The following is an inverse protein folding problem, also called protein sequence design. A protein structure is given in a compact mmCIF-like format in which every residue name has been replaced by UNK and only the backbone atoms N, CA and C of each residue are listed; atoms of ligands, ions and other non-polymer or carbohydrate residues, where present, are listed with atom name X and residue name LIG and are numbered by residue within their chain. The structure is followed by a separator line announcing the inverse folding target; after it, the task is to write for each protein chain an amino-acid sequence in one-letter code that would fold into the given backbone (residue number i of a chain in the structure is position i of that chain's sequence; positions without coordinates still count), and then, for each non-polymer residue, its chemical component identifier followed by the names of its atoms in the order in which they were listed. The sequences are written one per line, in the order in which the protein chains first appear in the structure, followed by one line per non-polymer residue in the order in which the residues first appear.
data_IF_254689269394
#
_entry.id   IF_254689269394
#
_cell.length_a   1.000
_cell.length_b   1.000
_cell.length_c   1.000
_cell.angle_alpha   90.00
_cell.angle_beta   90.00
_cell.angle_gamma   90.00
#
_symmetry.space_group_name_H-M   'P 1'
#
loop_
_entity.id
_entity.type
_entity.pdbx_description
1 polymer ?
#
# COMPACT_ATOMS: atom_id res chain seq x y z
N UNK A 1 -10.38 14.21 44.56
CA UNK A 1 -10.11 13.15 44.28
C UNK A 1 -10.07 12.86 42.79
N UNK A 2 -10.80 13.70 41.81
CA UNK A 2 -10.51 12.96 40.33
C UNK A 2 -9.60 13.63 39.41
N UNK A 3 -9.04 15.28 39.95
CA UNK A 3 -8.26 15.92 39.61
C UNK A 3 -6.73 15.18 39.31
N UNK A 4 -6.69 15.06 40.78
CA UNK A 4 -4.88 14.71 41.11
C UNK A 4 -4.66 13.60 40.40
N UNK A 5 -5.25 12.61 40.43
CA UNK A 5 -5.46 11.19 39.62
C UNK A 5 -5.20 11.58 37.77
N UNK A 6 -5.72 12.61 37.34
CA UNK A 6 -5.91 12.85 35.89
C UNK A 6 -4.64 13.25 36.22
N UNK A 7 -3.93 14.51 36.66
CA UNK A 7 -2.82 15.16 36.72
C UNK A 7 -1.46 14.21 36.94
N UNK A 8 -1.80 13.01 38.00
CA UNK A 8 -0.69 11.88 37.78
C UNK A 8 -0.82 10.86 36.27
N UNK A 9 -2.19 10.98 36.02
CA UNK A 9 -2.01 10.23 34.31
C UNK A 9 -1.57 10.96 33.24
N UNK A 10 -1.52 11.92 33.67
CA UNK A 10 -1.23 13.14 32.78
C UNK A 10 0.58 12.95 32.83
N UNK A 11 1.40 13.01 34.24
CA UNK A 11 2.59 13.28 34.11
C UNK A 11 2.74 11.84 34.29
N UNK A 12 2.77 10.61 33.93
CA UNK A 12 3.43 9.19 33.94
C UNK A 12 2.95 9.01 32.28
N UNK A 13 2.23 9.96 31.23
CA UNK A 13 2.16 9.99 30.29
C UNK A 13 3.62 10.58 29.37
N UNK A 14 3.78 11.64 29.73
CA UNK A 14 4.58 13.09 29.54
C UNK A 14 5.92 12.59 30.11
N UNK A 15 6.48 11.29 31.26
CA UNK A 15 7.53 10.71 31.54
C UNK A 15 7.87 9.43 30.63
N UNK A 16 7.02 8.92 30.41
CA UNK A 16 6.81 7.95 29.12
C UNK A 16 6.98 7.98 27.52
N UNK A 17 7.16 9.44 27.49
CA UNK A 17 7.38 10.15 26.15
C UNK A 17 6.52 10.71 25.36
N UNK A 18 4.89 10.45 25.56
CA UNK A 18 3.53 10.38 25.42
C UNK A 18 3.49 11.94 24.96
N UNK A 19 3.94 12.28 23.84
CA UNK A 19 3.65 13.97 23.90
C UNK A 19 2.13 13.88 23.22
N UNK A 20 1.87 13.47 22.39
CA UNK A 20 0.50 13.39 21.77
C UNK A 20 -0.44 11.84 22.42
N UNK A 21 -1.24 12.22 23.28
CA UNK A 21 -2.05 11.13 23.18
C UNK A 21 -2.94 10.35 22.87
N UNK A 22 -3.57 11.35 21.85
CA UNK A 22 -4.30 11.18 20.66
C UNK A 22 -3.77 10.51 19.40
N UNK A 23 -2.18 9.99 19.47
CA UNK A 23 -1.77 8.98 18.52
C UNK A 23 -2.04 7.64 18.93
N UNK A 24 -2.67 7.06 20.29
CA UNK A 24 -2.74 5.71 20.92
C UNK A 24 -4.33 5.61 19.65
N UNK A 25 -5.09 6.52 19.37
CA UNK A 25 -6.30 6.64 18.64
C UNK A 25 -6.31 5.33 17.60
N UNK A 26 -5.15 5.96 17.18
CA UNK A 26 -4.40 5.45 15.82
C UNK A 26 -4.74 3.67 15.86
N UNK A 27 -4.46 3.00 17.14
CA UNK A 27 -4.57 1.64 17.12
C UNK A 27 -5.82 1.26 16.63
N UNK A 28 -7.16 2.08 16.84
CA UNK A 28 -8.36 1.63 16.60
C UNK A 28 -8.63 1.34 14.98
N UNK A 29 -7.32 1.66 14.19
CA UNK A 29 -7.28 0.78 12.19
C UNK A 29 -7.15 -0.50 12.39
N UNK A 30 -6.33 -1.02 13.19
CA UNK A 30 -6.08 -2.60 13.50
C UNK A 30 -7.50 -3.26 13.12
N UNK A 31 -8.45 -3.39 13.99
CA UNK A 31 -9.38 -3.92 13.59
C UNK A 31 -10.15 -3.61 12.30
N UNK A 32 -10.17 -2.53 11.70
CA UNK A 32 -10.27 -2.02 10.40
C UNK A 32 -10.19 -2.88 9.06
N UNK A 33 -8.95 -3.33 9.37
CA UNK A 33 -8.53 -4.28 8.41
C UNK A 33 -8.91 -5.64 8.25
N UNK A 34 -9.70 -5.80 9.13
CA UNK A 34 -10.55 -7.52 8.99
C UNK A 34 -12.17 -7.02 9.08
N UNK A 35 -12.56 -5.52 9.46
CA UNK A 35 -13.73 -5.24 8.88
C UNK A 35 -14.11 -4.58 7.58
N UNK A 36 -13.16 -4.60 6.58
CA UNK A 36 -13.18 -4.43 5.08
C UNK A 36 -13.09 -5.74 4.21
N UNK A 37 -12.86 -6.59 5.14
CA UNK A 37 -12.80 -8.02 4.46
C UNK A 37 -14.20 -8.55 3.33
N UNK A 38 -15.44 -8.05 3.73
CA UNK A 38 -16.29 -8.38 3.16
C UNK A 38 -16.77 -7.43 1.89
N UNK A 39 -16.57 -5.93 2.30
CA UNK A 39 -16.23 -5.23 1.18
C UNK A 39 -15.20 -5.26 -0.03
N UNK A 40 -13.92 -5.86 0.51
CA UNK A 40 -13.33 -6.45 -0.44
C UNK A 40 -13.44 -7.28 -1.36
N UNK A 41 -14.13 -8.08 -0.78
CA UNK A 41 -14.80 -9.36 -1.61
C UNK A 41 -15.97 -9.02 -2.10
N UNK A 42 -17.21 -8.00 -2.13
CA UNK A 42 -17.97 -7.87 -2.81
C UNK A 42 -17.69 -6.70 -4.01
N UNK A 43 -16.21 -6.09 -4.09
CA UNK A 43 -15.74 -4.88 -5.08
C UNK A 43 -15.35 -5.98 -5.86
N UNK A 44 -14.23 -7.09 -5.36
CA UNK A 44 -13.75 -8.04 -6.63
C UNK A 44 -14.38 -9.40 -7.05
N UNK A 45 -15.56 -9.13 -6.65
CA UNK A 45 -16.32 -10.29 -7.42
C UNK A 45 -15.97 -10.47 -8.72
N UNK A 46 -15.98 -11.94 -9.61
CA UNK A 46 -16.24 -11.58 -10.65
C UNK A 46 -16.56 -10.83 -11.70
N UNK A 47 -16.32 -10.64 -12.45
CA UNK A 47 -17.16 -9.86 -14.09
C UNK A 47 -16.82 -8.05 -12.98
N UNK A 48 -16.30 -7.71 -12.07
CA UNK A 48 -16.30 -6.38 -11.24
C UNK A 48 -15.61 -5.53 -12.15
N UNK A 49 -15.81 -4.02 -11.66
CA UNK A 49 -15.02 -3.07 -12.28
C UNK A 49 -13.49 -3.31 -12.05
N UNK A 50 -13.11 -3.71 -11.24
CA UNK A 50 -12.01 -4.17 -10.45
C UNK A 50 -11.16 -4.97 -11.24
N UNK A 51 -11.87 -5.93 -11.74
CA UNK A 51 -11.26 -7.06 -12.61
C UNK A 51 -10.91 -6.76 -13.61
N UNK A 52 -12.10 -5.81 -14.37
CA UNK A 52 -11.71 -5.10 -15.63
C UNK A 52 -10.64 -4.20 -15.60
N UNK A 53 -10.70 -3.26 -14.35
CA UNK A 53 -9.47 -2.45 -14.33
C UNK A 53 -7.95 -3.20 -13.93
N UNK A 54 -7.92 -4.08 -13.40
CA UNK A 54 -7.17 -5.25 -13.36
C UNK A 54 -6.43 -5.75 -14.58
N UNK A 55 -7.29 -6.14 -15.46
CA UNK A 55 -6.94 -6.89 -16.57
C UNK A 55 -6.09 -5.65 -17.47
N UNK A 56 -6.79 -4.87 -17.42
CA UNK A 56 -6.34 -3.22 -18.38
C UNK A 56 -5.03 -3.25 -17.90
N UNK A 57 -5.11 -3.25 -16.58
CA UNK A 57 -2.93 -2.84 -15.93
C UNK A 57 -2.25 -4.00 -16.61
N UNK A 58 -2.78 -5.39 -16.39
CA UNK A 58 -1.82 -6.96 -17.02
C UNK A 58 -1.43 -6.64 -18.47
N UNK A 59 -2.38 -5.77 -18.92
CA UNK A 59 -1.96 -5.43 -20.68
C UNK A 59 -1.08 -4.49 -21.19
N UNK A 60 -0.72 -3.87 -20.15
CA UNK A 60 0.37 -2.85 -20.22
C UNK A 60 1.45 -3.19 -20.03
N UNK A 61 1.64 -4.72 -19.47
CA UNK A 61 3.04 -5.73 -19.86
C UNK A 61 3.24 -6.41 -21.13
N UNK A 62 4.38 -5.49 -21.56
CA UNK A 62 5.11 -6.34 -22.92
C UNK A 62 4.89 -7.88 -22.99
N UNK A 63 4.09 -8.08 -24.28
CA UNK A 63 4.58 -9.64 -24.34
C UNK A 63 3.13 -10.40 -24.14
N UNK A 64 2.16 -9.89 -23.13
CA UNK A 64 1.73 -10.15 -22.36
C UNK A 64 0.09 -10.26 -23.00
N UNK A 65 -0.32 -10.79 -23.60
CA UNK A 65 -1.61 -11.28 -24.27
C UNK A 65 -3.08 -11.89 -23.73
N UNK A 66 -4.20 -11.26 -23.95
CA UNK A 66 -5.57 -11.89 -23.91
C UNK A 66 -5.81 -12.95 -22.97
N UNK A 67 -4.99 -14.29 -23.80
CA UNK A 67 -5.22 -15.37 -23.57
C UNK A 67 -4.14 -16.10 -21.92
N UNK A 68 -3.28 -14.92 -21.79
CA UNK A 68 -2.39 -15.19 -20.58
C UNK A 68 -2.85 -14.94 -18.70
N UNK A 69 -4.10 -14.43 -19.00
CA UNK A 69 -4.91 -13.45 -18.26
C UNK A 69 -5.55 -15.13 -17.78
N UNK A 70 -6.30 -16.31 -18.37
CA UNK A 70 -7.05 -17.04 -18.45
C UNK A 70 -6.15 -18.84 -17.71
N UNK A 71 -4.80 -18.06 -18.28
CA UNK A 71 -3.66 -18.86 -18.25
C UNK A 71 -3.00 -18.91 -16.85
N UNK A 72 -3.38 -18.57 -15.98
CA UNK A 72 -2.55 -18.43 -14.80
C UNK A 72 -1.65 -17.25 -14.85
N UNK A 73 -1.14 -16.13 -15.89
CA UNK A 73 -0.12 -15.56 -15.61
C UNK A 73 -0.71 -14.09 -15.26
N UNK A 74 -1.84 -14.03 -14.42
CA UNK A 74 -2.53 -13.06 -14.33
C UNK A 74 -1.64 -12.17 -12.91
N UNK A 75 -1.20 -12.99 -12.16
CA UNK A 75 -0.67 -13.28 -10.85
C UNK A 75 0.99 -12.33 -11.06
N UNK A 76 1.63 -13.20 -11.88
CA UNK A 76 3.22 -12.91 -12.59
C UNK A 76 3.14 -11.23 -13.04
N UNK A 77 2.10 -11.21 -13.46
CA UNK A 77 1.73 -9.51 -14.32
C UNK A 77 1.50 -8.71 -13.74
N UNK A 78 0.46 -9.13 -12.82
CA UNK A 78 0.36 -7.92 -11.26
C UNK A 78 1.67 -7.71 -10.45
N UNK A 79 2.64 -9.09 -10.45
CA UNK A 79 3.56 -8.96 -9.65
C UNK A 79 4.54 -8.00 -9.89
N UNK A 80 4.68 -7.95 -12.26
CA UNK A 80 5.86 -7.47 -12.99
C UNK A 80 5.40 -6.11 -12.37
N UNK A 81 4.40 -5.48 -12.39
CA UNK A 81 3.67 -4.17 -12.26
C UNK A 81 4.02 -3.31 -11.03
N UNK A 82 3.59 -3.79 -10.33
CA UNK A 82 3.48 -3.57 -8.77
C UNK A 82 5.22 -3.51 -8.16
N UNK A 83 6.32 -4.29 -8.52
CA UNK A 83 7.20 -4.23 -8.41
C UNK A 83 7.73 -3.08 -9.17
N UNK A 84 8.27 -3.37 -10.40
CA UNK A 84 8.42 -2.25 -11.30
C UNK A 84 7.95 -0.80 -11.01
N UNK A 85 6.66 -0.71 -10.21
CA UNK A 85 6.60 0.94 -10.03
C UNK A 85 7.10 0.67 -8.45
N UNK A 86 7.36 -0.17 -7.54
CA UNK A 86 7.77 0.36 -6.47
C UNK A 86 9.30 0.76 -6.62
N UNK A 87 10.17 -0.19 -7.01
CA UNK A 87 11.41 0.14 -7.14
C UNK A 87 11.82 0.75 -8.10
N UNK A 88 11.16 0.44 -9.42
CA UNK A 88 11.92 1.36 -10.56
C UNK A 88 11.17 3.00 -10.50
N UNK A 89 9.90 2.62 -11.02
CA UNK A 89 9.56 4.65 -11.08
C UNK A 89 9.10 5.18 -10.35
N UNK A 90 8.66 4.49 -9.09
CA UNK A 90 8.58 5.46 -7.53
C UNK A 90 9.84 5.68 -7.19
N UNK A 91 11.14 4.60 -7.05
CA UNK A 91 12.16 4.74 -6.61
C UNK A 91 12.89 5.81 -7.29
N UNK A 92 13.09 6.32 -9.09
CA UNK A 92 13.37 7.32 -9.82
C UNK A 92 12.64 8.59 -9.06
N UNK A 93 11.31 8.84 -9.05
CA UNK A 93 10.90 9.75 -8.48
C UNK A 93 10.85 10.28 -7.36
N UNK A 94 11.18 9.29 -6.43
CA UNK A 94 11.57 9.38 -4.83
C UNK A 94 12.95 10.48 -4.96
N UNK A 95 13.80 9.91 -6.20
CA UNK A 95 15.35 10.61 -6.24
C UNK A 95 15.16 11.93 -6.72
N UNK A 96 14.17 12.26 -7.15
CA UNK A 96 13.79 13.95 -8.43
C UNK A 96 13.23 14.08 -6.89
N UNK A 97 12.17 13.78 -6.12
CA UNK A 97 11.83 14.30 -4.46
C UNK A 97 12.67 14.90 -4.43
N UNK A 98 14.19 14.05 -3.87
CA UNK A 98 15.05 14.68 -3.08
C UNK A 98 16.10 15.64 -3.72
N UNK A 99 15.85 15.28 -5.05
CA UNK A 99 17.17 16.55 -5.41
C UNK A 99 16.07 17.69 -5.57
N UNK A 100 14.75 17.94 -5.69
CA UNK A 100 14.02 19.03 -5.75
C UNK A 100 13.97 19.59 -4.47
N UNK A 101 14.30 19.11 -3.20
CA UNK A 101 14.51 19.32 -2.15
C UNK A 101 15.55 20.38 -1.77
N UNK A 102 16.21 20.51 -2.38
CA UNK A 102 17.93 20.74 -2.50
C UNK A 102 18.52 22.04 -3.92
N UNK A 103 19.15 23.02 -3.34
CA UNK A 103 19.45 24.02 -4.53
C UNK A 103 20.46 23.27 -5.26
N UNK A 104 21.44 22.65 -4.61
CA UNK A 104 22.53 21.76 -5.28
C UNK A 104 21.91 20.33 -6.04
N UNK A 105 20.57 20.03 -6.23
CA UNK A 105 20.31 18.66 -6.49
C UNK A 105 20.58 17.29 -5.73
N UNK A 106 21.18 16.90 -6.74
CA UNK A 106 20.90 14.90 -5.46
C UNK A 106 22.49 14.81 -4.77
N UNK A 107 23.07 14.75 -4.31
CA UNK A 107 24.17 14.84 -3.40
C UNK A 107 24.31 13.00 -3.67
N UNK A 108 25.40 12.22 -4.78
CA UNK A 108 24.93 11.05 -4.66
C UNK A 108 25.96 10.42 -4.13
N UNK A 109 27.07 11.44 -2.91
CA UNK A 109 27.95 10.31 -2.05
C UNK A 109 27.70 10.62 -1.20
N UNK A 110 26.07 11.04 -0.54
CA UNK A 110 25.77 11.64 0.37
C UNK A 110 24.38 11.23 0.90
N UNK A 111 23.59 10.15 -0.37
CA UNK A 111 22.14 10.72 -0.85
C UNK A 111 21.18 10.53 0.56
N UNK A 112 21.66 10.30 1.72
CA UNK A 112 20.66 10.00 2.73
C UNK A 112 20.98 11.41 3.85
N UNK A 113 21.95 11.85 3.62
CA UNK A 113 22.56 12.79 4.88
C UNK A 113 21.04 14.25 4.95
N UNK A 114 20.56 14.62 3.68
CA UNK A 114 19.44 15.69 3.91
C UNK A 114 17.92 15.14 3.82
N UNK A 115 17.73 14.18 4.34
CA UNK A 115 16.49 13.42 3.97
C UNK A 115 15.79 13.97 5.26
N UNK A 116 15.99 14.24 6.10
CA UNK A 116 15.41 14.88 7.46
C UNK A 116 14.84 16.40 7.22
N UNK A 117 15.59 16.96 6.51
CA UNK A 117 15.05 18.27 5.77
C UNK A 117 14.09 18.68 4.60
N UNK A 118 13.77 17.38 4.27
CA UNK A 118 12.52 17.33 3.33
C UNK A 118 11.36 17.82 3.60
N UNK A 119 10.38 19.31 3.33
CA UNK A 119 9.27 19.48 3.40
C UNK A 119 8.51 19.43 2.59
N UNK A 120 7.41 19.44 2.11
CA UNK A 120 6.06 19.72 1.24
C UNK A 120 6.11 18.67 0.02
N UNK A 121 6.06 18.40 -1.14
CA UNK A 121 6.06 17.42 -2.21
C UNK A 121 7.14 17.22 -2.24
N UNK A 122 8.60 17.31 -2.01
CA UNK A 122 9.64 16.85 -1.93
C UNK A 122 9.32 15.29 -0.95
N UNK A 123 9.44 15.60 0.38
CA UNK A 123 8.88 14.67 1.20
C UNK A 123 7.58 14.01 0.99
N UNK A 124 6.41 14.35 0.47
CA UNK A 124 5.27 13.59 0.31
C UNK A 124 6.26 12.38 -0.94
N UNK A 125 6.27 12.89 -1.63
CA UNK A 125 7.13 12.20 -2.93
C UNK A 125 7.72 10.69 -2.45
N UNK A 126 8.49 11.19 -1.68
CA UNK A 126 9.79 10.49 -0.65
C UNK A 126 9.03 9.05 0.20
N UNK A 127 7.77 9.80 0.88
CA UNK A 127 7.28 9.18 1.94
C UNK A 127 6.10 8.12 1.00
N UNK A 128 5.86 8.36 -0.19
CA UNK A 128 4.81 7.40 -1.04
C UNK A 128 5.51 6.46 -1.33
N UNK A 129 6.58 6.91 -1.94
CA UNK A 129 7.94 5.68 -2.28
C UNK A 129 8.30 4.47 -1.41
N UNK A 130 8.18 5.30 -0.09
CA UNK A 130 8.84 4.68 0.90
C UNK A 130 7.19 3.25 1.65
N UNK A 131 6.01 4.25 1.25
CA UNK A 131 5.01 3.48 1.77
C UNK A 131 5.19 2.38 0.73
N UNK A 132 5.25 2.28 -0.51
CA UNK A 132 4.82 1.50 -0.96
C UNK A 132 5.89 0.46 -0.88
N UNK A 133 7.13 0.61 -0.48
CA UNK A 133 8.34 -0.43 0.03
C UNK A 133 7.72 -1.46 1.13
N UNK A 134 6.96 -0.54 2.50
CA UNK A 134 6.45 -1.16 3.24
C UNK A 134 5.64 -2.09 3.16
N UNK A 135 4.72 -2.02 1.78
CA UNK A 135 3.90 -2.61 1.60
C UNK A 135 4.15 -3.88 0.69
N UNK A 136 4.92 -4.18 -0.54
CA UNK A 136 6.00 -5.10 -0.95
C UNK A 136 5.69 -5.99 -0.77
N UNK A 137 6.27 -6.83 0.65
CA UNK A 137 6.87 -7.22 1.13
C UNK A 137 5.75 -8.33 1.49
N UNK A 138 4.60 -7.80 2.02
CA UNK A 138 3.11 -8.23 2.35
C UNK A 138 2.29 -8.56 0.78
N UNK A 139 2.33 -7.70 0.18
CA UNK A 139 2.27 -8.06 -1.49
C UNK A 139 2.57 -9.17 -2.03
N UNK A 140 4.20 -9.22 -2.12
CA UNK A 140 4.66 -10.39 -2.11
C UNK A 140 4.43 -12.12 -2.08
N UNK A 141 4.06 -11.90 -0.70
CA UNK A 141 4.15 -13.07 -0.14
C UNK A 141 2.47 -13.65 -0.15
N UNK A 142 1.73 -12.70 -0.25
CA UNK A 142 0.19 -13.22 -1.04
C UNK A 142 0.23 -13.12 -2.07
N UNK A 143 1.09 -12.86 -2.95
CA UNK A 143 1.20 -13.60 -4.31
C UNK A 143 1.54 -14.71 -4.90
N UNK A 144 2.51 -14.87 -4.28
CA UNK A 144 3.34 -16.13 -4.17
C UNK A 144 2.95 -17.14 -3.90
N UNK A 145 2.11 -17.51 -2.69
CA UNK A 145 0.88 -18.25 -2.34
C UNK A 145 0.16 -18.66 -3.33
N UNK A 146 -0.32 -17.64 -3.64
CA UNK A 146 -1.29 -17.23 -4.50
C UNK A 146 -1.47 -18.26 -6.32
N UNK A 147 -0.01 -17.93 -6.46
CA UNK A 147 0.51 -18.29 -7.69
C UNK A 147 0.86 -19.77 -7.53
N UNK A 148 0.68 -20.40 -6.43
CA UNK A 148 1.11 -21.79 -6.12
C UNK A 148 0.13 -22.25 -6.29
N UNK A 149 -0.72 -21.74 -5.17
CA UNK A 149 -2.25 -22.64 -4.60
C UNK A 149 -3.29 -22.37 -5.76
N UNK A 150 -3.41 -21.15 -5.92
CA UNK A 150 -4.54 -20.88 -6.84
C UNK A 150 -4.58 -19.96 -7.67
N UNK A 151 -3.80 -20.16 -8.66
CA UNK A 151 -3.16 -19.62 -9.79
C UNK A 151 -4.11 -18.97 -11.08
N UNK A 152 -5.62 -19.72 -10.84
CA UNK A 152 -6.84 -19.64 -11.54
C UNK A 152 -7.90 -18.92 -11.03
N UNK A 153 -7.64 -19.04 -9.54
CA UNK A 153 -9.04 -18.23 -9.04
C UNK A 153 -9.49 -16.91 -9.34
N UNK A 154 -10.32 -16.44 -9.97
CA UNK A 154 -10.55 -15.49 -10.12
C UNK A 154 -10.79 -14.17 -9.10
N UNK A 155 -11.34 -14.53 -7.75
CA UNK A 155 -11.35 -13.90 -6.77
C UNK A 155 -10.40 -13.48 -6.38
N UNK A 156 -9.00 -14.26 -6.21
CA UNK A 156 -7.95 -14.08 -5.80
C UNK A 156 -7.11 -13.28 -6.56
N UNK A 157 -7.25 -13.50 -7.89
CA UNK A 157 -6.29 -12.60 -8.58
C UNK A 157 -7.20 -11.11 -8.66
N UNK A 158 -8.53 -11.13 -8.25
CA UNK A 158 -8.95 -10.15 -8.32
C UNK A 158 -8.62 -8.90 -6.80
N UNK A 159 -8.65 -9.96 -6.01
CA UNK A 159 -7.97 -9.22 -4.54
C UNK A 159 -6.76 -8.76 -4.47
N UNK A 160 -5.48 -9.62 -5.63
CA UNK A 160 -4.57 -8.75 -5.60
C UNK A 160 -4.44 -8.06 -6.57
N UNK A 161 -5.32 -7.82 -7.94
CA UNK A 161 -5.81 -7.10 -8.34
C UNK A 161 -5.78 -5.32 -8.06
N UNK A 162 -6.87 -5.85 -6.99
CA UNK A 162 -7.51 -4.58 -6.35
C UNK A 162 -6.50 -3.56 -5.13
N UNK A 163 -5.48 -4.67 -4.74
CA UNK A 163 -4.60 -3.93 -3.79
C UNK A 163 -3.49 -3.32 -5.15
N UNK A 164 -3.21 -3.69 -6.20
CA UNK A 164 -1.56 -2.73 -7.05
C UNK A 164 -2.63 -1.75 -7.64
N UNK A 165 -4.29 -2.19 -8.00
CA UNK A 165 -4.84 -0.55 -8.23
C UNK A 165 -5.14 0.13 -7.13
N UNK A 166 -5.49 -0.31 -6.18
CA UNK A 166 -6.14 1.05 -5.35
C UNK A 166 -4.22 1.65 -4.32
N UNK A 167 -3.27 0.63 -4.40
CA UNK A 167 -1.99 1.29 -3.84
C UNK A 167 -1.34 2.09 -5.19
N UNK A 168 -1.30 1.63 -6.08
CA UNK A 168 -0.98 2.88 -7.63
C UNK A 168 -1.81 3.71 -8.18
N UNK A 169 -2.74 3.92 -8.42
CA UNK A 169 -4.06 4.86 -9.11
C UNK A 169 -4.95 5.56 -7.33
N UNK A 170 -4.63 4.80 -6.76
CA UNK A 170 -5.26 5.82 -5.68
C UNK A 170 -4.24 6.28 -4.47
N UNK A 171 -3.89 5.65 -3.76
CA UNK A 171 -3.17 5.53 -2.40
C UNK A 171 -1.73 6.06 -2.69
N UNK A 172 -1.12 6.18 -4.03
CA UNK A 172 0.01 7.07 -4.14
C UNK A 172 0.09 8.03 -5.06
N UNK A 173 -0.99 8.36 -5.70
CA UNK A 173 -1.60 9.82 -6.12
C UNK A 173 -1.86 10.52 -4.80
N UNK A 174 -3.09 10.05 -3.78
CA UNK A 174 -3.19 10.62 -2.88
C UNK A 174 -2.25 11.24 -2.02
N UNK A 175 -0.96 10.31 -1.48
CA UNK A 175 0.20 11.14 -0.93
C UNK A 175 1.01 12.32 -1.95
N UNK A 176 0.57 11.99 -3.38
CA UNK A 176 1.03 13.01 -3.52
C UNK A 176 0.76 15.06 -3.79
N UNK A 177 -0.73 14.44 -3.78
CA UNK A 177 -1.70 15.65 -3.67
C UNK A 177 -2.18 16.20 -2.15
N UNK A 178 -1.75 15.75 -1.49
CA UNK A 178 -2.05 15.65 0.11
C UNK A 178 -3.46 15.61 0.53
N UNK A 179 -3.97 14.46 -0.45
CA UNK A 179 -5.59 14.34 0.57
C UNK A 179 -5.21 12.65 1.20
N UNK A 180 -5.49 13.14 2.29
CA UNK A 180 -5.14 12.51 3.85
C UNK A 180 -6.57 11.07 3.82
N UNK A 181 -7.53 11.62 3.71
CA UNK A 181 -8.64 10.55 4.02
C UNK A 181 -8.65 9.62 2.61
N UNK A 182 -8.48 9.54 1.29
CA UNK A 182 -8.46 8.89 0.77
C UNK A 182 -6.89 8.04 0.33
N UNK A 183 -5.92 8.72 1.08
CA UNK A 183 -4.89 7.53 1.37
C UNK A 183 -5.09 6.92 1.98
N UNK A 184 -5.43 7.16 3.10
CA UNK A 184 -5.96 6.59 4.67
C UNK A 184 -6.93 5.14 3.61
N UNK A 185 -7.96 5.36 3.43
CA UNK A 185 -9.19 4.37 3.14
C UNK A 185 -8.38 3.56 1.91
N UNK A 186 -7.67 4.31 0.95
CA UNK A 186 -7.03 3.02 -0.42
C UNK A 186 -5.89 2.23 0.73
N UNK A 187 -5.39 2.33 1.80
CA UNK A 187 -4.49 1.91 2.56
C UNK A 187 -5.03 0.76 3.33
N UNK A 188 -6.03 1.05 4.00
CA UNK A 188 -6.69 0.48 4.62
C UNK A 188 -7.51 -1.09 4.14
N UNK A 189 -8.26 -0.44 2.96
CA UNK A 189 -8.92 -1.54 1.71
C UNK A 189 -7.70 -2.24 1.09
N UNK A 190 -6.72 -1.91 0.53
CA UNK A 190 -5.76 -2.78 0.14
C UNK A 190 -4.78 -3.68 0.52
N UNK A 191 -5.14 -3.54 2.00
CA UNK A 191 -4.12 -4.19 3.03
C UNK A 191 -5.36 -5.66 3.41
N UNK A 192 -6.45 -4.94 3.52
CA UNK A 192 -7.55 -5.55 4.03
C UNK A 192 -7.78 -6.99 3.01
N UNK A 193 -7.15 -6.33 1.51
CA UNK A 193 -7.71 -7.53 0.26
C UNK A 193 -6.53 -8.30 0.30
N UNK A 194 -5.05 -7.81 0.77
CA UNK A 194 -4.17 -8.96 1.31
C UNK A 194 -4.47 -10.31 2.18
N UNK A 195 -4.59 -9.65 3.08
CA UNK A 195 -5.02 -10.52 4.11
C UNK A 195 -6.25 -11.28 4.11
N UNK A 196 -7.30 -11.12 3.10
CA UNK A 196 -8.45 -11.72 2.51
C UNK A 196 -7.67 -12.84 1.60
N UNK A 197 -7.22 -12.14 0.65
CA UNK A 197 -6.44 -13.26 0.09
C UNK A 197 -5.50 -14.47 0.79
N UNK A 198 -4.54 -13.82 1.83
CA UNK A 198 -4.64 -14.79 2.80
C UNK A 198 -5.38 -16.08 3.41
N UNK A 199 -6.01 -15.17 3.73
CA UNK A 199 -7.40 -16.21 4.52
C UNK A 199 -8.24 -16.90 3.65
N UNK A 200 -8.58 -16.71 2.60
CA UNK A 200 -9.00 -17.63 1.72
C UNK A 200 -7.89 -18.77 1.29
N UNK A 201 -6.44 -18.81 0.65
CA UNK A 201 -5.55 -19.58 0.79
C UNK A 201 -5.86 -20.04 1.55
N UNK A 202 -5.74 -20.13 3.25
CA UNK A 202 -5.93 -21.02 4.39
C UNK A 202 -7.13 -21.67 4.54
N UNK A 203 -8.26 -21.25 4.02
CA UNK A 203 -9.18 -21.70 4.24
C UNK A 203 -9.70 -22.56 3.25
N UNK A 204 -9.08 -22.76 2.27
CA UNK A 204 -9.56 -23.27 0.84
C UNK A 204 -10.37 -23.15 -0.04
N UNK A 205 -10.45 -21.84 0.23
CA UNK A 205 -11.89 -21.15 -0.45
C UNK A 205 -11.79 -19.78 -1.27
#
# INVERSE_FOLDING_TARGET
MSEDKEREAKRVVVENGIINPGGAALVGFAPMYLALIPLTSYLTKPNSTVQKLSETLIKLVPGIGVSSISSGRAIPALSAIYLFWTFGASGAVSAAGQAMGREDGLDNNHPRKHIHKLEGLPLRIRSAHYALMENFSGFALAAALAQVIAPTDSQVVNLLGFHVVAKLLVHYPAYLVDVAPLRTLAHVSATSALINVCWRLATGA
#
